data_IF_345499547111
#
_entry.id   IF_345499547111
#
_cell.length_a   1.000
_cell.length_b   1.000
_cell.length_c   1.000
_cell.angle_alpha   90.00
_cell.angle_beta   90.00
_cell.angle_gamma   90.00
#
_symmetry.space_group_name_H-M   'P 1'
#
loop_
_entity.id
_entity.type
_entity.pdbx_description
1 polymer ?
#
# COMPACT_ATOMS: atom_id res chain seq x y z
N UNK A 1 -32.66 10.41 -27.99
CA UNK A 1 -32.77 9.06 -27.77
C UNK A 1 -31.44 8.19 -27.47
N UNK A 2 -30.13 8.96 -27.22
CA UNK A 2 -28.98 8.62 -26.43
C UNK A 2 -28.93 8.40 -24.94
N UNK A 3 -29.83 8.52 -24.47
CA UNK A 3 -29.81 8.08 -22.70
C UNK A 3 -29.81 6.95 -21.89
N UNK A 4 -30.80 6.19 -22.62
CA UNK A 4 -31.03 4.74 -22.26
C UNK A 4 -30.24 3.49 -22.80
N UNK A 5 -29.45 3.92 -23.42
CA UNK A 5 -27.82 3.01 -23.79
C UNK A 5 -26.35 3.35 -22.89
N UNK A 6 -26.36 4.68 -22.54
CA UNK A 6 -25.38 4.92 -21.56
C UNK A 6 -25.94 4.38 -20.07
N UNK A 7 -27.13 4.48 -19.80
CA UNK A 7 -27.18 4.05 -18.50
C UNK A 7 -27.09 2.41 -18.09
N UNK A 8 -27.79 1.32 -18.77
CA UNK A 8 -26.89 0.18 -19.15
C UNK A 8 -25.82 -0.43 -19.23
N UNK A 9 -25.08 0.29 -20.08
CA UNK A 9 -23.30 0.00 -20.18
C UNK A 9 -22.73 0.67 -19.01
N UNK A 10 -23.40 1.56 -18.16
CA UNK A 10 -22.68 2.24 -16.93
C UNK A 10 -22.73 0.98 -15.90
N UNK A 11 -23.36 0.53 -15.58
CA UNK A 11 -24.26 -1.08 -14.56
C UNK A 11 -23.01 -1.97 -14.32
N UNK A 12 -22.80 -2.43 -15.25
CA UNK A 12 -21.34 -3.23 -15.76
C UNK A 12 -20.36 -3.14 -15.23
N UNK A 13 -19.63 -1.99 -15.63
CA UNK A 13 -18.14 -1.22 -15.95
C UNK A 13 -17.84 -0.29 -14.32
N UNK A 14 -19.49 0.22 -13.82
CA UNK A 14 -18.66 0.84 -11.82
C UNK A 14 -18.62 -0.29 -11.28
N UNK A 15 -19.16 -1.42 -11.35
CA UNK A 15 -18.71 -2.83 -10.40
C UNK A 15 -16.92 -3.23 -10.15
N UNK A 16 -16.67 -3.60 -11.37
CA UNK A 16 -15.27 -3.64 -11.80
C UNK A 16 -14.34 -2.80 -11.54
N UNK A 17 -14.70 -1.00 -11.59
CA UNK A 17 -14.29 -0.29 -11.03
C UNK A 17 -14.02 0.17 -9.69
N UNK A 18 -15.16 -0.35 -9.20
CA UNK A 18 -15.08 -0.53 -7.55
C UNK A 18 -14.17 -1.35 -6.93
N UNK A 19 -14.23 -3.00 -7.92
CA UNK A 19 -13.34 -3.66 -7.25
C UNK A 19 -11.56 -3.21 -7.60
N UNK A 20 -11.57 -2.48 -8.70
CA UNK A 20 -10.09 -2.40 -8.64
C UNK A 20 -9.58 -1.14 -7.54
N UNK A 21 -10.91 -0.34 -6.70
CA UNK A 21 -10.93 0.59 -5.89
C UNK A 21 -10.65 0.03 -4.61
N UNK A 22 -10.68 -1.42 -4.21
CA UNK A 22 -10.45 -2.69 -3.17
C UNK A 22 -9.37 -3.04 -3.40
N UNK A 23 -8.37 -2.61 -4.24
CA UNK A 23 -7.09 -3.11 -4.42
C UNK A 23 -6.09 -2.62 -3.35
N UNK A 24 -5.70 -3.48 -2.07
CA UNK A 24 -5.33 -3.43 -0.52
C UNK A 24 -3.92 -3.28 -1.22
N UNK A 25 -3.36 -3.66 -2.42
CA UNK A 25 -2.08 -4.08 -2.42
C UNK A 25 -1.34 -3.06 -3.52
N UNK A 26 -2.16 -2.34 -4.26
CA UNK A 26 -1.92 -1.37 -5.56
C UNK A 26 -2.25 0.08 -5.55
N UNK A 27 -1.61 0.48 -4.82
CA UNK A 27 -2.28 2.06 -5.25
C UNK A 27 -2.63 2.79 -6.60
N UNK A 28 -1.74 2.21 -7.36
CA UNK A 28 -2.03 2.28 -8.97
C UNK A 28 -3.17 1.95 -9.30
N UNK A 29 -3.85 1.03 -9.11
CA UNK A 29 -5.08 0.30 -9.15
C UNK A 29 -5.85 1.38 -8.57
N UNK A 30 -6.30 1.98 -7.54
CA UNK A 30 -6.79 2.67 -6.94
C UNK A 30 -6.93 4.25 -7.68
N UNK A 31 -5.86 4.19 -7.85
CA UNK A 31 -5.82 5.27 -8.80
C UNK A 31 -6.46 5.39 -10.44
N UNK A 32 -5.98 4.43 -10.90
CA UNK A 32 -6.76 4.22 -11.82
C UNK A 32 -8.50 3.67 -12.21
N UNK A 33 -8.85 3.65 -10.66
CA UNK A 33 -9.76 3.27 -10.37
C UNK A 33 -10.90 4.26 -10.03
N UNK A 34 -10.40 5.63 -9.71
CA UNK A 34 -10.75 6.77 -9.21
C UNK A 34 -10.74 7.23 -10.78
N UNK A 35 -9.56 7.45 -11.87
CA UNK A 35 -9.67 7.87 -13.03
C UNK A 35 -11.36 7.63 -13.90
N UNK A 36 -11.25 6.13 -13.64
CA UNK A 36 -12.46 5.33 -14.19
C UNK A 36 -13.68 5.80 -13.97
N UNK A 37 -13.97 5.79 -12.97
CA UNK A 37 -15.35 6.25 -11.58
C UNK A 37 -15.57 8.00 -12.09
N UNK A 38 -14.47 8.66 -12.04
CA UNK A 38 -14.53 10.20 -12.39
C UNK A 38 -15.58 10.66 -13.39
N UNK A 39 -15.53 9.30 -14.40
CA UNK A 39 -16.33 9.73 -16.28
C UNK A 39 -17.92 9.58 -16.15
N UNK A 40 -18.46 9.05 -14.17
CA UNK A 40 -19.64 8.61 -13.97
C UNK A 40 -20.50 9.16 -12.63
N UNK A 41 -20.77 10.33 -12.97
CA UNK A 41 -21.42 10.84 -11.93
C UNK A 41 -22.73 10.31 -10.97
N UNK A 42 -22.63 9.30 -10.41
CA UNK A 42 -23.84 8.75 -9.77
C UNK A 42 -24.08 8.06 -8.12
N UNK A 43 -24.33 7.71 -7.95
CA UNK A 43 -24.25 7.30 -6.22
C UNK A 43 -23.11 6.39 -5.90
N UNK A 44 -23.31 5.04 -7.01
CA UNK A 44 -21.95 4.41 -6.27
C UNK A 44 -20.57 4.42 -6.71
N UNK A 45 -20.45 5.62 -7.61
CA UNK A 45 -18.78 6.52 -8.16
C UNK A 45 -18.56 7.33 -6.87
N UNK A 46 -19.94 7.63 -6.38
CA UNK A 46 -19.57 9.22 -5.45
C UNK A 46 -19.22 8.39 -3.96
N UNK A 47 -20.10 7.09 -3.46
CA UNK A 47 -20.13 6.68 -2.26
C UNK A 47 -18.13 5.74 -2.36
N UNK A 48 -17.80 5.31 -3.56
CA UNK A 48 -17.13 5.01 -3.45
C UNK A 48 -15.18 5.90 -3.69
N UNK A 49 -15.69 7.48 -4.07
CA UNK A 49 -14.80 8.26 -4.20
C UNK A 49 -14.62 8.79 -2.67
N UNK A 50 -15.82 8.98 -2.14
CA UNK A 50 -15.93 9.22 -0.19
C UNK A 50 -15.47 8.52 0.01
N UNK A 51 -15.75 6.98 -0.01
CA UNK A 51 -14.46 6.03 0.77
C UNK A 51 -13.08 6.22 0.75
N UNK A 52 -12.63 6.13 -0.56
CA UNK A 52 -11.06 6.95 -0.89
C UNK A 52 -10.68 7.72 -0.12
N UNK A 53 -11.10 8.91 -0.54
CA UNK A 53 -10.88 10.14 -0.07
C UNK A 53 -11.37 10.32 1.65
N UNK A 54 -11.55 9.69 2.39
CA UNK A 54 -11.56 9.81 3.93
C UNK A 54 -10.84 8.18 4.50
N UNK A 55 -10.41 7.25 4.04
CA UNK A 55 -10.07 6.07 4.49
C UNK A 55 -8.61 5.67 4.26
N UNK A 56 -8.22 6.05 2.66
CA UNK A 56 -6.91 6.05 2.33
C UNK A 56 -5.82 5.99 2.97
N UNK A 57 -4.66 4.99 3.15
CA UNK A 57 -3.37 5.65 4.07
C UNK A 57 -2.53 6.30 2.85
N UNK A 58 -3.18 6.47 1.59
CA UNK A 58 -1.75 7.07 0.60
C UNK A 58 -2.79 8.28 0.06
N UNK A 59 -2.04 9.68 0.84
CA UNK A 59 -2.60 11.08 0.51
C UNK A 59 -3.28 11.24 -1.38
N UNK A 60 -2.17 11.00 -2.14
CA UNK A 60 -2.73 10.99 -3.25
C UNK A 60 -4.00 10.46 -4.22
N UNK A 61 -3.63 9.08 -3.44
CA UNK A 61 -5.49 8.27 -3.43
C UNK A 61 -6.79 9.48 -2.96
N UNK A 62 -6.18 9.75 -1.92
CA UNK A 62 -7.23 10.84 -0.53
C UNK A 62 -7.59 12.04 -2.02
N UNK A 63 -6.38 12.74 -2.02
CA UNK A 63 -6.29 13.67 -2.53
C UNK A 63 -7.15 13.95 -4.20
N UNK A 64 -6.83 12.83 -4.80
CA UNK A 64 -7.33 12.49 -6.48
C UNK A 64 -9.04 12.34 -6.56
N UNK A 65 -9.29 11.23 -5.18
CA UNK A 65 -10.69 10.90 -4.88
C UNK A 65 -11.47 12.81 -4.71
N UNK A 66 -10.84 13.32 -3.51
CA UNK A 66 -11.26 14.68 -3.45
C UNK A 66 -11.80 15.54 -4.48
N UNK A 67 -10.57 16.03 -5.21
CA UNK A 67 -11.01 16.38 -6.42
C UNK A 67 -12.13 16.22 -7.48
N UNK A 68 -12.23 14.76 -7.72
CA UNK A 68 -13.14 14.10 -8.51
C UNK A 68 -14.52 14.55 -7.79
N UNK A 69 -14.68 14.99 -6.74
CA UNK A 69 -15.95 14.62 -5.46
C UNK A 69 -16.20 16.48 -5.55
N UNK A 70 -15.01 16.65 -5.83
CA UNK A 70 -15.48 18.85 -5.99
C UNK A 70 -16.09 19.03 -7.36
N UNK A 71 -15.42 18.09 -8.27
CA UNK A 71 -15.52 18.46 -9.90
C UNK A 71 -17.48 17.85 -9.73
N UNK A 72 -17.33 16.89 -9.18
CA UNK A 72 -18.85 16.53 -9.03
C UNK A 72 -19.87 17.33 -8.27
N UNK A 73 -19.34 18.64 -7.82
CA UNK A 73 -20.32 19.80 -7.04
C UNK A 73 -20.33 19.14 -5.29
N UNK A 74 -19.88 18.15 -4.74
CA UNK A 74 -20.10 17.40 -3.33
C UNK A 74 -19.21 18.41 -2.53
N UNK A 75 -19.73 19.33 -1.41
CA UNK A 75 -18.79 19.65 -0.57
C UNK A 75 -18.15 18.99 0.22
N UNK A 76 -17.10 19.02 -0.37
CA UNK A 76 -15.93 18.22 0.55
C UNK A 76 -15.04 18.58 1.33
N UNK A 77 -14.38 17.82 2.44
CA UNK A 77 -13.45 18.24 2.96
C UNK A 77 -12.16 17.59 2.93
N UNK A 78 -10.83 17.96 2.74
CA UNK A 78 -9.45 16.64 2.34
C UNK A 78 -8.87 16.78 4.29
N UNK A 79 -8.71 15.85 4.61
CA UNK A 79 -7.67 16.23 5.72
C UNK A 79 -6.37 16.04 5.63
N UNK A 80 -5.29 17.35 6.19
CA UNK A 80 -3.99 17.27 5.62
C UNK A 80 -3.41 15.94 6.06
N UNK A 81 -2.28 16.28 5.06
CA UNK A 81 -1.01 14.99 5.20
C UNK A 81 -0.46 14.38 6.43
N UNK A 82 -0.48 13.15 7.31
CA UNK A 82 0.06 12.89 8.47
C UNK A 82 1.35 13.25 7.98
N UNK A 83 2.37 13.73 9.06
CA UNK A 83 3.57 13.52 8.81
C UNK A 83 4.34 12.44 9.80
N UNK A 84 5.40 12.17 9.47
CA UNK A 84 6.14 10.77 10.62
C UNK A 84 6.29 9.45 9.26
N UNK A 85 6.40 8.45 10.19
CA UNK A 85 6.74 7.07 9.38
C UNK A 85 5.21 6.62 9.32
N UNK A 86 5.12 6.02 8.02
CA UNK A 86 3.30 5.76 7.98
C UNK A 86 2.96 4.25 8.08
N UNK A 87 4.38 3.63 9.08
CA UNK A 87 3.67 2.41 9.17
C UNK A 87 4.89 2.28 10.89
N UNK A 88 4.41 2.52 11.79
CA UNK A 88 5.23 2.71 13.23
C UNK A 88 6.20 1.29 13.84
N UNK A 89 5.30 0.13 13.00
CA UNK A 89 6.33 -1.17 13.33
C UNK A 89 7.01 -2.24 12.17
N UNK A 90 6.92 -0.88 11.37
CA UNK A 90 7.77 -1.64 9.72
C UNK A 90 8.85 -2.72 10.14
N UNK A 91 9.85 -1.77 11.10
CA UNK A 91 11.26 -2.60 11.29
C UNK A 91 10.77 -4.55 11.67
N UNK A 92 10.02 -4.52 12.72
CA UNK A 92 9.12 -5.41 13.45
C UNK A 92 8.58 -6.39 12.40
N UNK A 93 7.94 -6.03 11.27
CA UNK A 93 7.33 -7.05 10.05
C UNK A 93 8.29 -7.40 9.02
N UNK A 94 9.40 -6.76 8.97
CA UNK A 94 10.25 -7.00 8.05
C UNK A 94 11.24 -8.12 8.53
N UNK A 95 11.58 -8.13 9.92
CA UNK A 95 12.28 -9.20 10.48
C UNK A 95 11.21 -10.10 10.74
N UNK A 96 10.14 -10.16 10.70
CA UNK A 96 9.36 -11.12 10.74
C UNK A 96 9.27 -11.91 9.20
N UNK A 97 9.26 -11.24 8.68
CA UNK A 97 9.51 -11.34 7.50
C UNK A 97 10.69 -12.58 6.98
N UNK A 98 11.86 -11.53 6.88
CA UNK A 98 13.07 -12.13 7.15
C UNK A 98 13.58 -13.57 7.66
N UNK A 99 13.00 -13.60 8.99
CA UNK A 99 13.42 -14.95 9.82
C UNK A 99 12.08 -15.79 9.08
N UNK A 100 10.83 -16.05 8.36
CA UNK A 100 10.16 -16.48 7.95
C UNK A 100 10.85 -17.29 6.65
N UNK A 101 11.75 -17.02 6.22
CA UNK A 101 12.32 -17.62 5.18
C UNK A 101 13.59 -19.03 6.06
N UNK A 102 13.65 -18.80 7.20
CA UNK A 102 14.28 -20.12 8.47
C UNK A 102 15.96 -20.04 7.91
N UNK A 103 16.62 -19.67 7.28
CA UNK A 103 17.92 -19.40 6.83
C UNK A 103 17.95 -19.58 5.00
N UNK A 104 16.96 -20.41 4.84
CA UNK A 104 17.21 -20.23 3.30
C UNK A 104 17.58 -19.00 2.43
N UNK A 105 18.35 -19.09 1.71
CA UNK A 105 18.60 -18.17 0.46
C UNK A 105 17.40 -17.74 -0.26
N UNK A 106 17.55 -16.21 -0.35
CA UNK A 106 16.28 -15.46 -1.03
C UNK A 106 16.51 -13.96 -2.09
N UNK A 107 16.15 -13.77 -2.98
CA UNK A 107 16.34 -12.75 -3.33
C UNK A 107 15.31 -12.00 -3.24
N UNK A 108 15.56 -10.22 -3.41
CA UNK A 108 14.88 -9.31 -3.47
C UNK A 108 13.32 -9.40 -4.16
N UNK A 109 13.58 -9.83 -4.93
CA UNK A 109 12.37 -10.43 -5.60
C UNK A 109 10.99 -11.36 -4.86
N UNK A 110 11.88 -12.32 -4.28
CA UNK A 110 10.91 -13.75 -3.34
C UNK A 110 10.68 -12.72 -1.90
N UNK A 111 11.45 -11.63 -1.35
CA UNK A 111 11.33 -11.27 -0.36
C UNK A 111 10.03 -9.78 -0.65
N UNK A 112 10.22 -9.34 -1.77
CA UNK A 112 8.87 -8.33 -2.29
C UNK A 112 7.16 -9.26 -1.97
N UNK A 113 7.66 -10.42 -3.04
CA UNK A 113 6.54 -11.49 -3.33
C UNK A 113 6.10 -11.71 -1.70
N UNK A 114 6.62 -12.30 -1.00
CA UNK A 114 6.39 -12.78 0.50
C UNK A 114 6.14 -11.16 1.57
N UNK A 115 6.27 -10.42 1.30
CA UNK A 115 6.12 -9.18 1.95
C UNK A 115 4.82 -8.56 1.50
N UNK A 116 4.42 -8.90 0.09
CA UNK A 116 3.29 -8.31 -0.75
C UNK A 116 2.34 -9.12 -0.26
N UNK A 117 2.14 -10.27 0.09
CA UNK A 117 1.67 -11.99 0.41
C UNK A 117 0.79 -11.39 1.59
N UNK A 118 1.83 -10.99 3.10
CA UNK A 118 1.75 -11.33 4.13
C UNK A 118 1.14 -9.98 5.19
N UNK A 119 1.86 -8.49 4.32
CA UNK A 119 1.72 -7.39 4.70
C UNK A 119 0.83 -6.66 3.51
N UNK A 120 0.37 -6.67 2.37
CA UNK A 120 -0.29 -6.19 1.51
C UNK A 120 -0.70 -4.65 1.37
N UNK A 121 -1.05 -3.83 2.34
CA UNK A 121 -1.29 -2.74 2.85
C UNK A 121 0.23 -2.00 2.84
N UNK A 122 0.88 -3.19 4.10
CA UNK A 122 2.23 -2.14 4.47
C UNK A 122 3.27 -2.18 3.33
N UNK A 123 2.93 -3.20 2.18
CA UNK A 123 3.77 -3.11 1.10
C UNK A 123 3.64 -1.82 0.07
N UNK A 124 2.17 -1.65 0.00
CA UNK A 124 1.75 -0.42 -0.82
C UNK A 124 2.31 1.13 -0.44
N UNK A 125 2.27 1.01 1.04
CA UNK A 125 2.33 2.33 1.57
C UNK A 125 3.87 2.47 1.35
N UNK A 126 4.56 1.36 1.57
CA UNK A 126 6.42 1.81 1.38
C UNK A 126 6.97 1.98 -0.10
N UNK A 127 5.82 0.81 -0.39
CA UNK A 127 6.48 0.82 -2.28
C UNK A 127 5.66 2.37 -2.57
N UNK A 128 4.48 3.04 -2.06
CA UNK A 128 4.21 4.27 -2.80
C UNK A 128 5.56 5.33 -1.42
N UNK A 129 5.96 5.43 -0.76
CA UNK A 129 6.40 6.20 0.05
C UNK A 129 8.23 6.18 -0.71
N UNK A 130 8.70 4.90 -1.22
CA UNK A 130 9.80 4.70 -1.51
C UNK A 130 10.12 5.28 -2.82
N UNK A 131 8.72 5.10 -4.09
CA UNK A 131 9.49 4.92 -5.29
C UNK A 131 10.27 4.12 -6.10
N UNK A 132 11.17 4.81 -6.43
CA UNK A 132 12.54 3.70 -6.98
C UNK A 132 13.34 3.45 -6.53
N UNK A 133 13.07 4.02 -4.80
CA UNK A 133 14.17 3.82 -3.20
C UNK A 133 13.88 2.36 -2.90
N UNK A 134 12.74 1.79 -3.20
CA UNK A 134 11.94 0.89 -2.38
C UNK A 134 12.94 -0.57 -2.28
N UNK A 135 13.47 -0.60 -3.17
CA UNK A 135 14.60 -1.99 -3.39
C UNK A 135 15.72 -1.60 -2.70
N UNK A 136 16.48 -0.63 -2.53
CA UNK A 136 17.59 -0.34 -1.53
C UNK A 136 16.99 -0.33 -0.17
N UNK A 137 15.98 0.05 0.08
CA UNK A 137 15.10 0.36 1.38
C UNK A 137 14.93 -1.27 2.06
N UNK A 138 14.62 -2.30 1.26
CA UNK A 138 14.48 -3.59 1.37
C UNK A 138 16.24 -4.06 1.86
N UNK A 139 16.69 -4.13 1.08
CA UNK A 139 18.01 -4.57 1.08
C UNK A 139 18.68 -3.93 2.32
N UNK A 140 18.74 -2.88 2.42
CA UNK A 140 19.24 -1.91 3.72
C UNK A 140 19.00 -2.81 5.05
N UNK A 141 17.20 -3.14 5.05
CA UNK A 141 16.63 -3.62 6.25
C UNK A 141 17.29 -4.84 6.61
N UNK A 142 16.91 -5.72 5.28
CA UNK A 142 17.70 -7.03 5.23
C UNK A 142 19.18 -7.30 5.73
N UNK A 143 20.04 -6.54 5.48
CA UNK A 143 21.01 -6.33 5.80
C UNK A 143 21.46 -6.02 7.26
N UNK A 144 20.85 -4.82 7.76
CA UNK A 144 20.44 -4.69 9.28
C UNK A 144 20.15 -5.77 10.07
N UNK A 145 19.53 -6.77 9.46
CA UNK A 145 18.87 -7.74 10.52
C UNK A 145 20.14 -8.86 10.32
N UNK A 146 21.04 -9.14 9.54
CA UNK A 146 21.91 -10.31 9.12
C UNK A 146 23.13 -9.56 10.18
N UNK A 147 23.10 -8.39 10.35
CA UNK A 147 24.52 -7.95 11.19
C UNK A 147 24.14 -8.44 12.72
N UNK A 148 22.83 -7.68 12.77
CA UNK A 148 22.96 -7.86 14.44
C UNK A 148 22.45 -9.77 14.87
N UNK A 149 22.32 -10.60 14.18
CA UNK A 149 22.48 -12.06 14.43
C UNK A 149 23.89 -12.46 14.42
N UNK A 150 24.69 -11.89 13.36
CA UNK A 150 26.12 -11.81 13.76
C UNK A 150 26.54 -11.68 15.25
N UNK A 151 26.18 -10.33 15.64
CA UNK A 151 26.74 -9.97 16.98
C UNK A 151 26.39 -10.51 18.16
N UNK A 152 25.02 -10.93 17.71
CA UNK A 152 24.59 -12.07 18.84
C UNK A 152 25.10 -13.29 18.91
N UNK A 153 25.44 -13.93 18.10
CA UNK A 153 26.35 -15.23 18.10
C UNK A 153 27.26 -14.74 18.62
N UNK A 154 28.18 -13.75 18.06
CA UNK A 154 29.43 -13.94 19.07
C UNK A 154 29.14 -13.51 20.32
N UNK A 155 28.77 -12.58 21.03
CA UNK A 155 28.17 -12.34 22.48
C UNK A 155 28.03 -13.30 23.23
N UNK A 156 27.33 -14.59 22.21
CA UNK A 156 27.40 -15.92 23.38
C UNK A 156 28.38 -16.84 23.05
N UNK A 157 28.73 -16.45 22.68
CA UNK A 157 30.43 -17.74 22.42
C UNK A 157 31.36 -16.75 23.53
N UNK A 158 31.84 -15.75 23.83
CA UNK A 158 32.34 -14.82 25.00
C UNK A 158 32.28 -15.43 26.23
N UNK A 159 30.78 -15.79 26.57
CA UNK A 159 30.55 -16.07 28.06
C UNK A 159 30.74 -17.63 28.53
N UNK A 160 31.52 -18.48 27.80
CA UNK A 160 31.61 -19.80 28.36
C UNK A 160 33.13 -20.28 28.76
N UNK A 161 33.63 -19.20 28.64
CA UNK A 161 35.21 -19.02 29.13
C UNK A 161 35.90 -18.54 30.18
N UNK A 162 35.26 -18.82 31.61
CA UNK A 162 36.41 -18.29 32.59
C UNK A 162 35.91 -19.35 33.89
N UNK A 163 37.35 -19.95 33.88
CA UNK A 163 37.77 -21.24 34.96
C UNK A 163 37.01 -21.04 36.48
#
# INVERSE_FOLDING_TARGET
MATKDFENKKQNNIEEYINLANDISDYRNRLKAIDLLSKYKCFESKMELYRLMKTDRIFEVKEQAFRVLQNFGEDVRLTKKKKGKPVKTINDKLLILHNSFNGDPYTITDFKIKFKDLYPYVYDIYNYEKKSKFDSFITSSINTFAKKKIKHNYSINISFDAP
#
